data_IF_019845364164
#
_entry.id   IF_019845364164
#
_cell.length_a   1.000
_cell.length_b   1.000
_cell.length_c   1.000
_cell.angle_alpha   90.00
_cell.angle_beta   90.00
_cell.angle_gamma   90.00
#
_symmetry.space_group_name_H-M   'P 1'
#
loop_
_entity.id
_entity.type
_entity.pdbx_description
1 polymer ?
#
# COMPACT_ATOMS: atom_id res chain seq x y z
N UNK A 1 -4.28 -38.18 12.98
CA UNK A 1 -4.46 -37.13 12.90
C UNK A 1 -3.06 -36.99 11.90
N UNK A 2 -3.54 -36.21 10.61
CA UNK A 2 -2.69 -36.22 9.11
C UNK A 2 -3.00 -34.14 9.13
N UNK A 3 -2.12 -34.06 9.09
CA UNK A 3 -1.38 -32.40 8.61
C UNK A 3 -1.39 -32.15 7.31
N UNK A 4 -2.09 -31.43 6.77
CA UNK A 4 -1.97 -30.74 4.80
C UNK A 4 -0.78 -29.72 4.97
N UNK A 5 -0.09 -29.62 4.52
CA UNK A 5 0.86 -28.74 3.74
C UNK A 5 -0.13 -27.60 2.95
N UNK A 6 0.24 -26.42 3.02
CA UNK A 6 -0.40 -25.26 2.29
C UNK A 6 0.56 -24.72 1.40
N UNK A 7 0.97 -24.26 0.24
CA UNK A 7 1.84 -23.73 -0.18
C UNK A 7 1.64 -21.87 0.05
N UNK A 8 2.65 -21.30 -0.34
CA UNK A 8 2.97 -19.56 -0.28
C UNK A 8 1.77 -19.10 -1.15
N UNK A 9 0.85 -19.51 -1.85
CA UNK A 9 0.11 -18.72 -2.72
C UNK A 9 -0.95 -17.81 -1.63
N UNK A 10 -1.04 -18.01 -0.50
CA UNK A 10 -1.48 -17.71 0.24
C UNK A 10 -0.94 -16.25 1.66
N UNK A 11 -0.65 -15.27 1.26
CA UNK A 11 -0.28 -14.61 2.08
C UNK A 11 -1.28 -14.25 3.42
N UNK A 12 -0.69 -13.85 4.47
CA UNK A 12 -0.88 -13.28 5.87
C UNK A 12 -2.06 -14.50 6.33
N UNK A 13 -2.12 -15.92 6.01
CA UNK A 13 -2.94 -16.73 6.42
C UNK A 13 -2.94 -16.69 7.95
N UNK A 14 -1.90 -16.62 8.60
CA UNK A 14 -1.97 -16.65 10.32
C UNK A 14 -3.12 -15.36 10.83
N UNK A 15 -3.10 -14.73 9.93
CA UNK A 15 -3.88 -13.42 10.44
C UNK A 15 -5.76 -13.81 10.79
N UNK A 16 -5.49 -15.05 9.57
CA UNK A 16 -7.00 -15.48 9.57
C UNK A 16 -7.28 -16.57 10.62
N UNK A 17 -6.24 -17.41 10.65
CA UNK A 17 -6.23 -18.23 11.59
C UNK A 17 -6.45 -18.07 12.80
N UNK A 18 -5.84 -16.83 13.82
CA UNK A 18 -5.67 -16.67 14.59
C UNK A 18 -7.20 -15.81 14.82
N UNK A 19 -7.67 -15.74 13.96
CA UNK A 19 -9.32 -15.13 14.04
C UNK A 19 -10.31 -16.36 14.26
N UNK A 20 -10.20 -17.39 13.62
CA UNK A 20 -10.69 -18.53 13.90
C UNK A 20 -10.40 -19.74 15.02
N UNK A 21 -9.39 -18.91 15.59
CA UNK A 21 -8.66 -19.87 16.63
C UNK A 21 -8.46 -21.25 16.03
N UNK A 22 -7.66 -21.40 14.76
CA UNK A 22 -6.63 -22.07 14.04
C UNK A 22 -5.57 -22.58 14.30
N UNK A 23 -5.31 -24.03 15.18
CA UNK A 23 -3.60 -23.93 15.16
C UNK A 23 -2.96 -23.95 13.60
N UNK A 24 -2.29 -23.19 13.33
CA UNK A 24 -1.68 -23.11 12.15
C UNK A 24 -0.34 -22.47 12.48
N UNK A 25 0.95 -23.47 12.09
CA UNK A 25 2.56 -23.26 12.55
C UNK A 25 3.03 -22.75 10.95
N UNK A 26 3.78 -21.93 10.92
CA UNK A 26 4.57 -21.52 9.65
C UNK A 26 5.84 -22.89 9.20
N UNK A 27 6.05 -23.75 7.79
CA UNK A 27 6.28 -24.73 7.24
C UNK A 27 7.95 -24.04 7.16
N UNK A 28 8.39 -24.91 7.55
CA UNK A 28 10.43 -24.23 6.82
C UNK A 28 10.68 -25.62 5.87
N UNK A 29 10.42 -25.10 4.66
CA UNK A 29 10.24 -25.45 3.29
C UNK A 29 11.84 -26.00 3.07
N UNK A 30 12.93 -24.99 3.28
CA UNK A 30 14.33 -25.44 2.90
C UNK A 30 15.19 -24.36 3.53
N UNK A 31 16.72 -24.00 3.15
CA UNK A 31 17.72 -23.28 3.57
C UNK A 31 18.13 -22.84 1.96
N UNK A 32 18.41 -21.30 2.34
CA UNK A 32 18.37 -20.59 1.19
C UNK A 32 20.07 -20.24 1.83
N UNK A 33 20.95 -20.55 0.91
CA UNK A 33 22.45 -20.20 0.84
C UNK A 33 22.98 -18.36 1.00
N UNK A 34 23.26 -18.41 1.64
CA UNK A 34 23.52 -16.92 1.78
C UNK A 34 25.03 -16.34 2.22
N UNK A 35 25.70 -15.07 1.68
CA UNK A 35 27.09 -15.13 1.48
C UNK A 35 27.92 -15.92 3.15
N UNK A 36 27.24 -15.57 4.13
CA UNK A 36 27.65 -16.00 5.32
C UNK A 36 26.45 -17.06 6.14
N UNK A 37 26.38 -17.93 5.83
CA UNK A 37 25.51 -19.35 6.32
C UNK A 37 24.64 -19.86 5.29
N UNK A 38 23.70 -20.33 6.36
CA UNK A 38 22.42 -20.82 5.73
C UNK A 38 21.30 -20.18 6.24
N UNK A 39 20.36 -19.42 5.78
CA UNK A 39 18.96 -18.64 6.22
C UNK A 39 18.43 -19.88 6.01
N UNK A 40 16.80 -19.87 6.98
CA UNK A 40 16.04 -20.59 6.74
C UNK A 40 14.56 -20.25 5.57
N UNK A 41 14.42 -21.04 4.85
CA UNK A 41 12.81 -20.60 4.25
C UNK A 41 11.63 -20.71 4.60
N UNK A 42 11.13 -20.22 4.95
CA UNK A 42 9.40 -20.25 5.77
C UNK A 42 8.65 -19.82 4.88
N UNK A 43 8.53 -21.01 3.69
CA UNK A 43 7.12 -21.47 2.91
C UNK A 43 6.51 -21.71 3.06
N UNK A 44 4.98 -21.22 3.17
CA UNK A 44 3.93 -22.16 3.40
C UNK A 44 3.53 -23.02 5.19
N UNK A 45 2.43 -23.19 5.22
CA UNK A 45 1.91 -23.17 6.70
C UNK A 45 1.44 -24.64 6.33
N UNK A 46 1.57 -25.29 8.07
CA UNK A 46 0.85 -26.54 8.08
C UNK A 46 0.10 -26.14 8.74
N UNK A 47 -1.30 -27.18 8.56
CA UNK A 47 -2.66 -26.80 9.35
C UNK A 47 -3.06 -28.17 9.44
N UNK A 48 -4.12 -28.31 10.09
CA UNK A 48 -4.99 -29.72 10.66
C UNK A 48 -5.62 -30.11 9.18
N UNK A 49 -5.50 -31.21 8.88
CA UNK A 49 -6.93 -31.47 8.05
C UNK A 49 -8.55 -30.92 7.45
N UNK A 50 -8.87 -31.12 8.54
CA UNK A 50 -10.01 -30.55 8.92
C UNK A 50 -10.20 -29.13 8.68
N UNK A 51 -9.54 -28.45 9.10
CA UNK A 51 -9.48 -26.95 9.30
C UNK A 51 -9.10 -26.30 7.55
N UNK A 52 -8.65 -27.10 6.61
CA UNK A 52 -7.96 -26.57 5.38
C UNK A 52 -9.07 -25.80 4.93
N UNK A 53 -10.32 -26.73 4.49
CA UNK A 53 -10.81 -26.01 3.14
C UNK A 53 -11.93 -24.44 4.50
N UNK A 54 -12.24 -25.14 5.83
CA UNK A 54 -12.93 -23.60 6.22
C UNK A 54 -12.05 -22.34 6.15
N UNK A 55 -10.41 -22.03 6.47
CA UNK A 55 -9.55 -21.32 6.21
C UNK A 55 -9.43 -20.99 4.95
N UNK A 56 -9.74 -21.61 3.45
CA UNK A 56 -9.34 -21.16 2.25
C UNK A 56 -10.37 -20.54 1.82
N UNK A 57 -11.82 -20.34 2.37
CA UNK A 57 -12.60 -19.75 2.36
C UNK A 57 -13.30 -18.50 3.00
N UNK A 58 -12.98 -18.49 4.43
CA UNK A 58 -12.16 -17.78 4.92
C UNK A 58 -11.15 -16.29 4.35
N UNK A 59 -10.22 -17.25 3.81
CA UNK A 59 -8.98 -16.55 3.24
C UNK A 59 -9.40 -15.75 2.34
N UNK A 60 -10.13 -16.27 1.19
CA UNK A 60 -10.97 -15.74 0.29
C UNK A 60 -11.91 -14.88 0.08
N UNK A 61 -12.66 -14.71 1.45
CA UNK A 61 -13.75 -13.64 1.54
C UNK A 61 -12.68 -12.23 2.48
N UNK A 62 -11.66 -12.62 3.38
CA UNK A 62 -11.08 -11.33 3.41
C UNK A 62 -10.28 -10.50 2.72
N UNK A 63 -9.68 -11.58 1.29
CA UNK A 63 -8.90 -11.03 -0.06
C UNK A 63 -9.98 -10.29 -0.97
N UNK A 64 -11.17 -10.73 -1.08
CA UNK A 64 -12.00 -10.03 -1.55
C UNK A 64 -12.10 -8.65 -0.84
N UNK A 65 -12.93 -9.25 -0.04
CA UNK A 65 -13.25 -7.36 0.86
C UNK A 65 -11.66 -6.40 1.01
N UNK A 66 -10.47 -6.90 1.12
CA UNK A 66 -9.79 -5.96 1.21
C UNK A 66 -9.10 -5.79 -0.63
N UNK A 67 -9.82 -6.33 -1.34
CA UNK A 67 -9.27 -5.82 -2.89
C UNK A 67 -10.41 -4.48 -2.95
N UNK A 68 -11.80 -5.14 -2.70
CA UNK A 68 -12.36 -3.99 -3.02
C UNK A 68 -12.39 -2.96 -2.28
N UNK A 69 -12.12 -2.98 -0.97
CA UNK A 69 -11.77 -1.35 -0.03
C UNK A 69 -10.59 -0.76 -0.51
N UNK A 70 -9.47 -1.32 -1.12
CA UNK A 70 -8.23 -1.11 -1.60
C UNK A 70 -8.62 -0.08 -3.10
N UNK A 71 -9.09 -0.76 -3.73
CA UNK A 71 -9.63 -0.22 -5.12
C UNK A 71 -10.83 0.71 -5.07
N UNK A 72 -11.46 0.67 -4.19
CA UNK A 72 -12.28 2.18 -3.69
C UNK A 72 -11.68 3.56 -3.08
N UNK A 73 -10.30 2.76 -2.47
CA UNK A 73 -9.52 4.08 -2.17
C UNK A 73 -8.55 4.50 -2.79
N UNK A 74 -8.33 3.95 -4.00
CA UNK A 74 -7.84 4.07 -5.21
C UNK A 74 -8.44 5.05 -5.99
N UNK A 75 -9.82 4.40 -6.42
CA UNK A 75 -10.61 5.62 -6.82
C UNK A 75 -10.90 6.76 -5.90
N UNK A 76 -11.26 6.75 -4.69
CA UNK A 76 -11.45 8.08 -4.11
C UNK A 76 -10.18 8.88 -3.97
N UNK A 77 -9.01 8.52 -4.03
CA UNK A 77 -7.73 9.52 -4.30
C UNK A 77 -7.53 10.09 -5.87
N UNK A 78 -8.24 9.00 -6.45
CA UNK A 78 -7.83 9.35 -7.98
C UNK A 78 -9.10 11.27 -8.26
N UNK A 79 -10.27 10.33 -7.78
CA UNK A 79 -11.22 11.41 -7.85
C UNK A 79 -10.93 13.11 -7.19
N UNK A 80 -10.17 12.60 -5.57
CA UNK A 80 -9.16 14.07 -5.42
C UNK A 80 -8.41 14.35 -6.02
N UNK A 81 -7.78 13.95 -6.77
CA UNK A 81 -6.88 14.58 -7.21
C UNK A 81 -7.22 15.26 -8.59
N UNK A 82 -8.43 14.92 -9.95
CA UNK A 82 -8.91 15.30 -10.28
C UNK A 82 -9.57 16.46 -10.10
N UNK A 83 -9.92 16.92 -8.66
CA UNK A 83 -10.91 18.18 -8.52
C UNK A 83 -9.89 18.67 -7.90
N UNK A 84 -8.38 18.47 -7.81
CA UNK A 84 -7.44 19.49 -7.61
C UNK A 84 -6.94 20.42 -8.63
N UNK A 85 -6.93 19.24 -9.92
CA UNK A 85 -6.33 19.67 -11.20
C UNK A 85 -7.84 20.66 -11.76
N UNK A 86 -8.48 20.40 -11.82
CA UNK A 86 -9.92 21.31 -12.28
C UNK A 86 -9.73 22.63 -11.24
N UNK A 87 -9.81 22.39 -9.79
CA UNK A 87 -9.48 23.80 -9.18
C UNK A 87 -8.55 24.46 -9.76
N UNK A 88 -7.17 24.42 -9.90
CA UNK A 88 -6.15 24.64 -9.91
C UNK A 88 -6.04 25.00 -11.40
N UNK A 89 -6.75 24.73 -12.43
CA UNK A 89 -6.83 25.32 -13.66
C UNK A 89 -7.58 26.52 -13.63
N UNK A 90 -9.12 26.66 -13.48
CA UNK A 90 -10.13 27.88 -13.01
C UNK A 90 -9.24 28.81 -12.27
N UNK A 91 -8.19 28.70 -11.06
CA UNK A 91 -7.42 29.45 -10.61
C UNK A 91 -6.56 30.27 -11.14
N UNK A 92 -6.01 29.31 -11.96
CA UNK A 92 -4.98 29.60 -13.07
C UNK A 92 -5.57 31.00 -13.86
N UNK A 93 -6.54 30.34 -14.44
CA UNK A 93 -7.15 31.04 -15.92
C UNK A 93 -7.99 32.53 -15.02
N UNK A 94 -8.36 32.49 -14.03
CA UNK A 94 -9.21 34.08 -12.49
C UNK A 94 -7.69 34.26 -12.42
N UNK A 95 -6.66 33.96 -12.11
CA UNK A 95 -5.40 34.94 -11.75
C UNK A 95 -4.75 35.36 -12.88
N UNK A 96 -4.72 34.88 -14.27
CA UNK A 96 -4.72 35.44 -15.84
C UNK A 96 -5.76 36.80 -15.70
N UNK A 97 -7.17 35.97 -16.04
CA UNK A 97 -7.96 37.81 -15.96
C UNK A 97 -7.53 38.88 -15.23
N UNK A 98 -6.91 38.87 -13.73
CA UNK A 98 -7.01 39.34 -13.23
C UNK A 98 -5.46 40.84 -13.04
N UNK A 99 -4.67 39.49 -13.36
CA UNK A 99 -3.08 39.91 -13.01
C UNK A 99 -3.33 40.37 -14.46
N UNK A 100 -3.39 40.27 -15.70
CA UNK A 100 -2.84 40.48 -17.06
C UNK A 100 -3.72 42.13 -17.07
N UNK A 101 -4.23 42.16 -16.14
CA UNK A 101 -5.09 43.96 -15.65
C UNK A 101 -4.46 44.56 -14.86
N UNK A 102 -3.30 43.81 -14.53
CA UNK A 102 -2.26 44.64 -13.65
C UNK A 102 -0.76 44.60 -13.92
N UNK A 103 -0.80 43.48 -14.63
CA UNK A 103 0.81 43.78 -15.21
C UNK A 103 0.84 45.06 -15.95
N UNK A 104 0.20 45.38 -16.70
CA UNK A 104 -0.06 46.87 -17.56
C UNK A 104 0.38 48.22 -16.51
N UNK A 105 -0.08 47.86 -15.01
CA UNK A 105 0.13 49.16 -13.99
C UNK A 105 1.49 48.62 -13.19
N UNK A 106 2.22 47.87 -12.65
CA UNK A 106 3.60 48.05 -12.28
C UNK A 106 4.91 47.31 -13.01
N UNK A 107 4.90 47.70 -14.38
CA UNK A 107 6.78 47.57 -14.34
C UNK A 107 7.12 48.27 -13.21
N UNK A 108 7.68 48.07 -12.35
CA UNK A 108 8.76 48.42 -11.32
C UNK A 108 8.63 47.60 -9.94
N UNK A 109 8.85 47.05 -9.03
CA UNK A 109 9.89 46.96 -8.14
C UNK A 109 10.31 45.40 -7.88
N UNK A 110 10.95 44.99 -7.57
CA UNK A 110 12.39 44.04 -7.17
C UNK A 110 11.48 42.66 -6.57
N UNK A 111 12.48 41.86 -7.17
CA UNK A 111 13.15 40.98 -6.14
C UNK A 111 12.45 39.90 -5.49
N UNK A 112 12.93 38.76 -5.50
CA UNK A 112 13.94 37.43 -4.97
C UNK A 112 13.45 35.90 -5.54
N UNK A 113 14.62 35.36 -5.98
CA UNK A 113 14.87 34.06 -6.30
C UNK A 113 14.63 33.26 -5.06
N UNK A 114 13.53 32.48 -4.48
CA UNK A 114 13.82 31.94 -3.22
C UNK A 114 13.80 30.58 -3.43
N UNK A 115 14.87 29.49 -3.94
CA UNK A 115 14.82 28.13 -3.76
C UNK A 115 14.33 27.70 -2.60
N UNK A 116 13.48 26.74 -2.13
CA UNK A 116 13.71 26.09 -0.73
C UNK A 116 13.01 25.02 -1.50
N UNK A 117 13.92 23.69 -2.30
CA UNK A 117 13.85 22.20 -1.74
C UNK A 117 14.96 22.29 -0.24
N UNK A 118 14.71 21.18 0.80
CA UNK A 118 14.43 20.15 0.37
C UNK A 118 13.43 19.61 1.99
N UNK A 119 13.02 18.10 2.07
CA UNK A 119 13.16 17.69 3.26
C UNK A 119 13.42 15.93 2.82
N UNK A 120 14.20 15.49 2.68
CA UNK A 120 14.48 13.98 2.76
C UNK A 120 14.21 13.08 3.84
N UNK A 121 13.91 12.35 3.90
CA UNK A 121 13.96 10.95 5.22
C UNK A 121 13.10 10.79 5.88
N UNK A 122 11.81 10.29 6.41
CA UNK A 122 11.76 9.30 7.34
C UNK A 122 12.27 7.64 7.00
N UNK A 123 13.18 7.13 7.09
CA UNK A 123 13.75 5.87 7.52
C UNK A 123 13.15 5.34 8.63
N UNK A 124 11.96 4.23 9.05
CA UNK A 124 12.27 4.14 10.23
C UNK A 124 12.28 1.89 10.28
N UNK A 125 13.48 2.27 10.59
CA UNK A 125 14.07 0.38 10.61
C UNK A 125 13.44 0.15 12.03
N UNK A 126 12.79 -0.59 12.89
CA UNK A 126 12.69 -1.30 13.07
C UNK A 126 11.78 -2.35 13.00
#
# INVERSE_FOLDING_TARGET
MYCVYLSLSVPQLQRIARKLDIDCAPAMVGFEPCRFGSRPVMDGWVVCEEFRDVLLDAWNQEFDEKTKAEKEKRRKRAKANWRKLVRCIRLKKRLELRYQFNLETQDGASTSRGDTTPCKHANTSR
#
